data_IF_688960768580
#
_entry.id   IF_688960768580
#
_cell.length_a   1.000
_cell.length_b   1.000
_cell.length_c   1.000
_cell.angle_alpha   90.00
_cell.angle_beta   90.00
_cell.angle_gamma   90.00
#
_symmetry.space_group_name_H-M   'P 1'
#
loop_
_entity.id
_entity.type
_entity.pdbx_description
1 polymer ?
#
# COMPACT_ATOMS: atom_id res chain seq x y z
N UNK A 1 67.35 17.34 -0.01
CA UNK A 1 68.26 16.02 -0.42
C UNK A 1 68.47 15.42 1.30
N UNK A 2 67.80 14.38 1.56
CA UNK A 2 68.35 13.14 2.76
C UNK A 2 66.88 13.90 3.86
N UNK A 3 66.12 12.63 3.94
CA UNK A 3 65.97 11.46 4.24
C UNK A 3 66.16 11.46 6.19
N UNK A 4 64.83 11.26 6.42
CA UNK A 4 65.18 10.19 7.88
C UNK A 4 63.64 9.78 8.10
N UNK A 5 64.02 8.23 7.93
CA UNK A 5 62.65 7.24 7.94
C UNK A 5 62.62 6.49 9.41
N UNK A 6 61.59 6.35 9.83
CA UNK A 6 60.91 5.48 11.42
C UNK A 6 60.08 4.65 11.53
N UNK A 7 60.52 3.17 11.51
CA UNK A 7 59.29 2.66 10.79
C UNK A 7 58.58 2.06 12.47
N UNK A 8 57.55 1.39 12.29
CA UNK A 8 57.13 0.54 13.86
C UNK A 8 55.73 0.00 13.51
N UNK A 9 55.66 -1.12 13.82
CA UNK A 9 55.24 -2.59 12.84
C UNK A 9 53.79 -2.49 12.96
N UNK A 10 53.08 -3.96 12.31
CA UNK A 10 52.31 -4.46 12.01
C UNK A 10 51.93 -5.66 13.18
N UNK A 11 51.10 -5.93 13.92
CA UNK A 11 51.04 -7.49 14.57
C UNK A 11 49.21 -7.96 13.86
N UNK A 12 49.42 -8.91 13.12
CA UNK A 12 48.12 -9.84 13.74
C UNK A 12 48.09 -10.32 14.64
N UNK A 13 46.58 -10.67 15.03
CA UNK A 13 45.89 -11.49 16.18
C UNK A 13 45.17 -12.14 15.71
N UNK A 14 45.20 -13.49 15.46
CA UNK A 14 44.15 -14.31 15.72
C UNK A 14 43.62 -14.64 16.76
N UNK A 15 42.28 -14.81 17.09
CA UNK A 15 41.82 -15.72 17.95
C UNK A 15 40.18 -16.15 17.63
N UNK A 16 39.95 -17.15 17.12
CA UNK A 16 39.40 -18.14 18.02
C UNK A 16 38.23 -18.58 18.45
N UNK A 17 37.41 -19.14 17.74
CA UNK A 17 35.80 -19.14 17.72
C UNK A 17 35.57 -19.50 19.11
N UNK A 18 34.66 -18.84 19.58
CA UNK A 18 33.32 -19.55 20.72
C UNK A 18 31.94 -19.51 20.26
N UNK A 19 31.45 -20.44 19.60
CA UNK A 19 30.47 -20.21 19.58
C UNK A 19 29.17 -20.22 20.45
N UNK A 20 28.15 -19.18 21.12
CA UNK A 20 27.94 -18.82 22.02
C UNK A 20 26.48 -19.23 21.57
N UNK A 21 25.68 -19.95 21.24
CA UNK A 21 24.51 -20.41 20.92
C UNK A 21 23.31 -19.69 22.33
N UNK A 22 23.52 -18.46 22.06
CA UNK A 22 21.98 -17.95 22.82
C UNK A 22 21.51 -17.33 21.62
N UNK A 23 20.24 -18.24 22.19
CA UNK A 23 18.94 -18.04 21.12
C UNK A 23 18.91 -16.52 21.74
N UNK A 24 19.11 -15.29 21.35
CA UNK A 24 18.15 -14.15 21.54
C UNK A 24 17.25 -14.51 20.76
N UNK A 25 15.49 -14.50 21.49
CA UNK A 25 14.25 -13.82 20.70
C UNK A 25 14.32 -12.65 20.36
N UNK A 26 14.64 -12.48 18.96
CA UNK A 26 14.86 -11.23 18.29
C UNK A 26 13.87 -10.38 18.55
N UNK A 27 14.17 -9.20 19.10
CA UNK A 27 12.91 -8.64 19.86
C UNK A 27 12.62 -7.84 19.16
N UNK A 28 11.29 -8.24 19.19
CA UNK A 28 9.99 -7.52 18.00
C UNK A 28 9.94 -6.68 17.40
N UNK A 29 10.58 -6.00 16.22
CA UNK A 29 10.67 -4.71 16.29
C UNK A 29 9.27 -3.82 16.63
N UNK A 30 9.15 -2.89 16.81
CA UNK A 30 8.67 -1.67 17.04
C UNK A 30 8.13 -0.57 15.99
N UNK A 31 7.28 -0.60 15.89
CA UNK A 31 7.01 0.73 14.30
C UNK A 31 8.00 2.13 14.42
N UNK A 32 8.81 2.08 15.33
CA UNK A 32 9.72 3.46 15.83
C UNK A 32 11.43 2.63 16.08
N UNK A 33 11.93 1.42 15.88
CA UNK A 33 12.97 1.61 15.77
C UNK A 33 13.23 1.59 14.76
N UNK A 34 15.07 1.95 14.80
CA UNK A 34 15.54 2.19 13.60
C UNK A 34 15.30 0.60 12.28
N UNK A 35 15.40 -0.60 12.95
CA UNK A 35 14.50 -1.72 12.12
C UNK A 35 13.38 -1.82 11.56
N UNK A 36 12.49 -0.48 11.85
CA UNK A 36 11.32 -0.88 11.38
C UNK A 36 11.61 0.61 10.23
N UNK A 37 11.85 1.53 10.00
CA UNK A 37 12.65 2.29 8.92
C UNK A 37 13.59 1.55 7.76
N UNK A 38 14.48 1.14 8.77
CA UNK A 38 15.20 0.10 7.64
C UNK A 38 14.46 -0.64 6.91
N UNK A 39 13.52 -1.32 7.32
CA UNK A 39 12.42 -2.54 6.70
C UNK A 39 11.20 -1.85 5.84
N UNK A 40 11.05 -0.47 6.19
CA UNK A 40 10.42 0.33 5.02
C UNK A 40 11.38 0.50 3.63
N UNK A 41 12.35 0.87 3.94
CA UNK A 41 13.48 1.32 2.89
C UNK A 41 13.71 0.07 2.04
N UNK A 42 14.21 -1.17 2.47
CA UNK A 42 14.31 -2.16 2.18
C UNK A 42 13.11 -2.70 1.09
N UNK A 43 12.01 -2.20 1.81
CA UNK A 43 10.41 -2.53 0.52
C UNK A 43 9.78 -1.64 -0.09
N UNK A 44 10.88 -0.37 -0.82
CA UNK A 44 10.84 0.13 -1.65
C UNK A 44 9.70 1.69 -1.09
N UNK A 45 9.49 1.10 0.31
CA UNK A 45 8.26 2.13 0.86
C UNK A 45 9.06 3.78 1.82
N UNK A 46 8.61 4.82 0.73
CA UNK A 46 9.51 5.51 0.66
C UNK A 46 8.62 7.70 1.62
N UNK A 47 9.39 8.10 2.71
CA UNK A 47 8.89 9.00 3.01
C UNK A 47 8.48 9.95 2.36
N UNK A 48 7.32 10.61 2.53
CA UNK A 48 7.19 12.25 2.66
C UNK A 48 8.24 13.40 2.55
N UNK A 49 8.57 13.40 1.16
CA UNK A 49 9.69 14.27 1.28
C UNK A 49 11.13 13.80 0.65
N UNK A 50 11.00 12.34 0.40
CA UNK A 50 12.24 11.47 0.28
C UNK A 50 12.77 12.21 -0.95
N UNK A 51 14.47 12.27 -0.62
CA UNK A 51 15.09 12.71 -1.97
C UNK A 51 16.00 11.64 -2.53
N UNK A 52 15.57 11.07 -3.94
CA UNK A 52 16.38 9.70 -4.39
C UNK A 52 17.82 9.85 -4.48
N UNK A 53 18.86 9.31 -4.02
CA UNK A 53 20.39 8.98 -4.41
C UNK A 53 20.40 9.96 -5.94
N UNK A 54 20.35 9.34 -7.36
CA UNK A 54 20.05 9.82 -8.17
C UNK A 54 19.75 10.99 -8.65
N UNK A 55 19.07 11.67 -7.32
CA UNK A 55 18.50 13.28 -8.00
C UNK A 55 17.14 13.00 -8.27
N UNK A 56 16.05 12.26 -8.48
CA UNK A 56 14.94 12.08 -8.46
C UNK A 56 14.17 12.74 -7.48
N UNK A 57 12.90 13.27 -7.02
CA UNK A 57 12.21 13.79 -6.44
C UNK A 57 10.94 12.63 -6.07
N UNK A 58 10.07 12.44 -5.11
CA UNK A 58 9.40 11.91 -5.72
C UNK A 58 8.39 12.53 -6.50
N UNK A 59 7.62 11.58 -7.49
CA UNK A 59 7.27 11.95 -8.37
C UNK A 59 6.19 12.91 -8.52
N UNK A 60 5.98 13.75 -9.48
CA UNK A 60 4.31 14.26 -9.62
C UNK A 60 3.47 13.86 -9.48
N UNK A 61 2.56 13.83 -8.57
CA UNK A 61 1.78 12.80 -9.03
C UNK A 61 0.66 13.11 -10.30
N UNK A 62 0.86 12.46 -11.32
CA UNK A 62 -0.51 12.40 -12.24
C UNK A 62 -1.92 12.37 -11.60
N UNK A 63 -2.59 13.22 -11.92
CA UNK A 63 -3.97 13.43 -11.33
C UNK A 63 -4.09 13.81 -10.33
N UNK A 64 -3.53 14.50 -10.00
CA UNK A 64 -3.44 15.28 -8.62
C UNK A 64 -4.31 16.55 -8.05
N UNK A 65 -4.46 17.33 -9.47
CA UNK A 65 -5.97 18.39 -9.39
C UNK A 65 -7.20 17.48 -9.14
N UNK A 66 -7.16 16.16 -10.36
CA UNK A 66 -8.88 15.71 -9.90
C UNK A 66 -8.47 14.87 -8.32
N UNK A 67 -8.02 14.59 -7.75
CA UNK A 67 -7.89 13.77 -6.20
C UNK A 67 -8.02 14.77 -5.16
N UNK A 68 -7.35 16.35 -5.47
CA UNK A 68 -7.35 17.66 -4.81
C UNK A 68 -9.08 17.90 -5.06
N UNK A 69 -9.18 18.03 -6.23
CA UNK A 69 -11.12 18.44 -6.21
C UNK A 69 -11.68 17.21 -5.97
N UNK A 70 -11.81 15.84 -5.84
CA UNK A 70 -12.26 15.56 -5.10
C UNK A 70 -12.92 15.29 -3.81
N UNK A 71 -11.46 15.46 -3.23
CA UNK A 71 -11.37 15.52 -1.77
C UNK A 71 -11.88 16.71 -1.07
N UNK A 72 -11.58 18.11 -1.77
CA UNK A 72 -11.92 18.96 -1.18
C UNK A 72 -13.43 19.27 -1.60
N UNK A 73 -14.11 18.73 -2.53
CA UNK A 73 -15.29 18.69 -2.81
C UNK A 73 -16.27 18.67 -1.66
N UNK A 74 -17.09 19.22 -1.40
CA UNK A 74 -18.17 19.75 -0.15
C UNK A 74 -19.35 18.70 0.27
N UNK A 75 -19.39 18.71 1.30
CA UNK A 75 -20.54 17.68 2.28
C UNK A 75 -21.53 17.96 2.90
N UNK A 76 -22.89 17.71 2.53
CA UNK A 76 -24.24 17.82 2.88
C UNK A 76 -23.95 17.45 4.32
N UNK A 77 -23.71 16.72 4.62
CA UNK A 77 -23.12 16.19 6.46
C UNK A 77 -22.47 16.99 6.99
N UNK A 78 -21.42 17.72 6.75
CA UNK A 78 -20.59 18.86 7.43
C UNK A 78 -21.05 20.32 7.04
N UNK A 79 -22.46 20.58 6.28
CA UNK A 79 -23.08 21.63 5.92
C UNK A 79 -23.38 22.28 7.34
N UNK A 80 -23.72 23.96 7.22
CA UNK A 80 -23.80 25.02 8.57
C UNK A 80 -25.44 24.11 9.40
N UNK A 81 -26.11 23.94 8.73
CA UNK A 81 -27.04 23.27 8.98
C UNK A 81 -27.38 22.07 9.45
N UNK A 82 -26.41 20.92 9.06
CA UNK A 82 -25.92 19.51 9.64
C UNK A 82 -24.98 19.46 10.56
N UNK A 83 -24.41 20.70 10.87
CA UNK A 83 -23.04 20.22 11.50
C UNK A 83 -23.26 21.72 12.26
N UNK A 84 -23.20 22.06 13.67
CA UNK A 84 -23.69 22.89 14.14
C UNK A 84 -22.26 23.06 15.88
N UNK A 85 -21.95 24.24 15.64
CA UNK A 85 -21.17 24.75 16.81
C UNK A 85 -21.07 23.80 17.77
N UNK A 86 -22.23 23.42 18.47
CA UNK A 86 -22.22 22.58 19.58
C UNK A 86 -21.26 21.05 19.53
N UNK A 87 -21.46 20.46 18.25
CA UNK A 87 -20.38 19.81 17.84
C UNK A 87 -19.23 20.13 17.12
N UNK A 88 -18.88 20.89 17.19
CA UNK A 88 -17.44 21.55 16.88
C UNK A 88 -17.08 21.80 18.51
N UNK A 89 -17.69 22.26 19.30
CA UNK A 89 -17.18 22.15 20.66
C UNK A 89 -17.21 21.20 21.52
N UNK A 90 -17.87 20.27 21.44
CA UNK A 90 -17.81 18.87 22.28
C UNK A 90 -16.53 18.33 21.30
N UNK A 91 -16.15 18.33 19.99
CA UNK A 91 -15.21 17.47 18.90
C UNK A 91 -14.05 18.13 19.82
N UNK A 92 -13.46 19.66 19.90
CA UNK A 92 -12.51 19.94 20.92
C UNK A 92 -12.24 19.37 22.11
N UNK A 93 -13.75 19.60 23.22
CA UNK A 93 -13.90 18.90 24.09
C UNK A 93 -12.61 17.66 24.86
N UNK A 94 -13.51 16.49 23.67
CA UNK A 94 -12.85 15.42 23.75
C UNK A 94 -11.57 15.18 23.32
N UNK A 95 -11.05 16.12 22.52
CA UNK A 95 -9.75 16.09 21.60
C UNK A 95 -8.84 16.55 22.93
N UNK A 96 -9.14 17.45 24.09
CA UNK A 96 -8.43 17.83 25.17
C UNK A 96 -8.13 16.71 26.44
N UNK A 97 -9.73 16.32 26.30
CA UNK A 97 -9.45 15.42 27.32
C UNK A 97 -8.52 13.72 27.21
N UNK A 98 -8.81 13.32 25.57
CA UNK A 98 -7.80 12.15 25.42
C UNK A 98 -6.86 12.09 24.05
N UNK A 99 -5.75 13.53 24.36
CA UNK A 99 -5.05 13.77 22.99
C UNK A 99 -4.53 12.34 22.32
N UNK A 100 -4.05 11.32 23.43
CA UNK A 100 -3.35 10.67 22.90
C UNK A 100 -4.10 8.99 22.55
N UNK A 101 -5.13 8.73 23.07
CA UNK A 101 -5.35 7.24 23.40
C UNK A 101 -6.72 7.10 21.81
N UNK A 102 -7.20 7.74 21.88
CA UNK A 102 -9.21 7.43 20.86
C UNK A 102 -8.85 8.43 19.74
N UNK A 103 -8.03 8.33 18.79
CA UNK A 103 -8.19 9.08 17.62
C UNK A 103 -7.43 8.73 16.46
N UNK A 104 -6.49 7.01 16.74
CA UNK A 104 -6.62 6.55 15.92
C UNK A 104 -7.80 5.87 15.98
N UNK A 105 -8.81 6.29 14.70
CA UNK A 105 -9.15 5.30 14.20
C UNK A 105 -8.71 3.53 14.44
N UNK A 106 -9.06 2.86 15.10
CA UNK A 106 -8.08 1.67 14.73
C UNK A 106 -8.46 1.49 13.23
N UNK A 107 -7.65 1.58 12.31
CA UNK A 107 -7.89 0.80 11.24
C UNK A 107 -8.49 -0.52 11.47
N UNK A 108 -10.05 -0.68 11.21
CA UNK A 108 -10.10 -1.93 11.01
C UNK A 108 -9.85 -2.16 9.56
N UNK A 109 -9.09 -3.24 9.19
CA UNK A 109 -8.40 -3.38 7.59
C UNK A 109 -9.96 -3.34 6.44
N UNK A 110 -10.87 -3.52 6.92
CA UNK A 110 -11.50 -3.20 6.02
C UNK A 110 -12.39 -2.03 5.30
N UNK A 111 -11.88 -0.94 6.22
CA UNK A 111 -12.38 0.83 5.71
C UNK A 111 -11.07 1.22 5.27
N UNK A 112 -9.80 1.27 5.13
CA UNK A 112 -8.99 2.15 4.79
C UNK A 112 -7.77 1.30 3.70
N UNK A 113 -7.47 -0.29 3.95
CA UNK A 113 -6.29 -0.86 3.18
C UNK A 113 -6.86 -2.51 2.67
N UNK A 114 -8.22 -2.76 2.50
CA UNK A 114 -8.33 -4.11 2.39
C UNK A 114 -9.87 -4.36 1.54
N UNK A 115 -10.34 -5.12 0.57
CA UNK A 115 -11.46 -5.38 0.27
C UNK A 115 -12.07 -6.33 1.48
N UNK A 116 -13.70 -6.62 1.53
CA UNK A 116 -13.97 -7.72 2.02
C UNK A 116 -13.62 -8.99 1.80
N UNK A 117 -13.59 -9.70 2.68
CA UNK A 117 -12.03 -10.72 1.87
C UNK A 117 -13.30 -11.77 1.07
N UNK A 118 -14.65 -11.89 1.20
CA UNK A 118 -15.52 -12.54 0.69
C UNK A 118 -16.11 -12.05 -0.85
N UNK A 119 -15.37 -10.77 -1.24
CA UNK A 119 -15.66 -10.11 -1.83
C UNK A 119 -14.83 -10.66 -3.68
N UNK A 120 -13.43 -10.59 -3.06
CA UNK A 120 -12.73 -11.12 -3.88
C UNK A 120 -12.40 -12.76 -4.51
N UNK A 121 -12.68 -13.22 -5.43
CA UNK A 121 -12.16 -14.46 -5.46
C UNK A 121 -11.66 -15.48 -5.23
N UNK A 122 -11.64 -16.44 -4.69
CA UNK A 122 -10.43 -17.50 -4.37
C UNK A 122 -9.26 -17.10 -4.69
N UNK A 123 -9.21 -17.36 -6.28
CA UNK A 123 -8.40 -17.86 -6.66
C UNK A 123 -6.94 -15.95 -6.77
N UNK A 124 -7.75 -15.18 -6.71
CA UNK A 124 -7.26 -13.48 -6.32
C UNK A 124 -6.56 -13.72 -5.42
N UNK A 125 -7.54 -14.13 -4.49
CA UNK A 125 -6.92 -14.28 -3.16
C UNK A 125 -6.08 -15.06 -2.26
N UNK A 126 -5.61 -16.41 -3.05
CA UNK A 126 -4.89 -17.45 -3.01
C UNK A 126 -3.36 -16.75 -3.65
N UNK A 127 -3.25 -15.58 -4.49
CA UNK A 127 -2.26 -15.22 -5.27
C UNK A 127 -2.17 -13.71 -4.16
N UNK A 128 -2.57 -12.89 -3.94
CA UNK A 128 -2.55 -11.76 -2.75
C UNK A 128 -2.15 -12.05 -1.65
N UNK A 129 -2.29 -13.27 -1.12
CA UNK A 129 -1.76 -13.52 0.30
C UNK A 129 -0.55 -13.82 0.32
N UNK A 130 -0.23 -14.36 -1.06
CA UNK A 130 1.62 -14.44 -0.97
C UNK A 130 2.26 -13.35 -1.08
N UNK A 131 1.87 -12.00 -1.58
CA UNK A 131 2.06 -10.70 -1.87
C UNK A 131 1.82 -9.55 -0.69
N UNK A 132 0.83 -9.91 0.35
CA UNK A 132 0.79 -8.89 1.26
C UNK A 132 0.87 -9.31 2.37
N UNK A 133 1.76 -8.51 3.51
CA UNK A 133 2.08 -8.82 4.57
C UNK A 133 1.17 -7.83 5.60
N UNK A 134 0.55 -8.07 6.33
CA UNK A 134 -0.58 -7.54 7.46
C UNK A 134 0.25 -7.04 8.69
N UNK A 135 0.08 -6.25 9.27
CA UNK A 135 0.54 -5.88 10.42
C UNK A 135 -0.10 -4.81 11.22
N UNK A 136 -0.26 -5.38 12.69
CA UNK A 136 -1.33 -4.70 13.58
C UNK A 136 -1.18 -3.94 14.57
N UNK A 137 -0.61 -2.60 14.15
CA UNK A 137 0.40 -1.75 15.37
C UNK A 137 -0.51 -0.07 14.68
N UNK A 138 -0.56 1.13 15.25
CA UNK A 138 -1.01 2.80 14.74
C UNK A 138 -0.32 3.73 15.33
N UNK A 139 0.17 4.50 14.10
CA UNK A 139 1.46 5.67 14.28
C UNK A 139 2.08 5.93 13.33
N UNK A 140 2.43 7.45 13.03
CA UNK A 140 2.65 7.98 11.71
C UNK A 140 4.03 6.79 10.91
N UNK A 141 4.60 6.13 10.88
CA UNK A 141 5.86 5.21 10.03
C UNK A 141 4.59 4.07 9.47
N UNK A 142 3.08 3.90 10.12
CA UNK A 142 2.39 2.90 9.73
C UNK A 142 1.19 3.46 8.91
N UNK A 143 0.78 5.10 8.53
CA UNK A 143 0.54 5.53 7.63
C UNK A 143 0.96 5.58 5.96
N UNK A 144 2.55 5.38 6.13
CA UNK A 144 3.35 5.04 5.19
C UNK A 144 3.28 3.50 5.03
N UNK A 145 3.52 2.69 5.71
CA UNK A 145 3.38 1.25 5.89
C UNK A 145 2.18 0.94 5.66
N UNK A 146 1.13 1.35 5.59
CA UNK A 146 -0.18 0.95 5.57
C UNK A 146 -0.60 0.83 4.36
N UNK A 147 -0.85 2.80 3.86
CA UNK A 147 -0.49 2.96 2.83
C UNK A 147 -0.21 2.29 1.22
N UNK A 148 1.13 1.77 1.78
CA UNK A 148 2.16 1.04 0.88
C UNK A 148 1.33 -0.31 0.68
N UNK A 149 0.75 -0.89 1.10
CA UNK A 149 0.26 -1.85 1.38
C UNK A 149 -0.88 -2.47 0.67
N UNK A 150 -1.46 -0.88 1.10
CA UNK A 150 -2.78 -0.92 0.04
C UNK A 150 -2.74 -0.66 -1.54
N UNK A 151 -1.49 0.21 -1.49
CA UNK A 151 -0.97 0.43 -2.82
C UNK A 151 -0.36 -0.58 -3.61
N UNK A 152 0.36 -1.84 -2.97
CA UNK A 152 0.53 -2.70 -3.19
C UNK A 152 -0.44 -4.06 -3.72
N UNK A 153 -1.84 -4.05 -2.47
CA UNK A 153 -3.02 -4.85 -2.80
C UNK A 153 -3.77 -4.37 -4.26
N UNK A 154 -3.72 -2.55 -4.43
CA UNK A 154 -3.89 -2.49 -5.84
C UNK A 154 -3.61 -2.25 -7.12
N UNK A 155 -2.44 -2.49 -6.36
CA UNK A 155 -1.26 -3.02 -7.73
C UNK A 155 -1.65 -4.28 -8.24
N UNK A 156 -1.34 -5.08 -7.87
CA UNK A 156 -1.53 -6.78 -7.67
C UNK A 156 -2.77 -7.04 -8.21
N UNK A 157 -3.90 -5.89 -7.87
CA UNK A 157 -5.75 -6.43 -8.58
C UNK A 157 -5.58 -5.49 -9.60
N UNK A 158 -4.58 -4.57 -9.94
CA UNK A 158 -4.93 -4.19 -11.40
C UNK A 158 -3.93 -4.53 -12.62
N UNK A 159 -2.87 -5.25 -12.32
CA UNK A 159 -2.19 -5.84 -12.72
C UNK A 159 -2.55 -7.66 -12.98
N UNK A 160 -4.28 -8.51 -12.39
CA UNK A 160 -4.23 -9.58 -12.39
C UNK A 160 -4.41 -9.69 -14.04
N UNK A 161 -4.07 -10.90 -14.16
CA UNK A 161 -3.72 -11.25 -15.67
C UNK A 161 -3.08 -10.54 -16.77
N UNK A 162 -2.56 -9.81 -16.39
CA UNK A 162 -1.62 -8.83 -17.47
C UNK A 162 -0.21 -9.65 -17.84
N UNK A 163 0.46 -9.61 -19.25
CA UNK A 163 1.53 -10.57 -19.23
C UNK A 163 2.82 -9.71 -18.82
N UNK A 164 2.43 -8.14 -18.49
CA UNK A 164 3.67 -7.39 -18.11
C UNK A 164 2.64 -6.02 -16.95
N UNK A 165 3.36 -5.53 -16.22
CA UNK A 165 2.64 -5.09 -15.50
C UNK A 165 2.96 -3.60 -15.99
N UNK A 166 1.72 -2.60 -15.42
CA UNK A 166 1.64 -1.31 -16.09
C UNK A 166 1.51 -0.71 -15.12
N UNK A 167 2.02 0.84 -14.95
CA UNK A 167 1.53 1.72 -13.96
C UNK A 167 1.56 3.13 -14.63
N UNK A 168 0.23 3.42 -13.76
CA UNK A 168 -0.53 4.76 -14.41
C UNK A 168 0.22 5.96 -13.98
N UNK A 169 0.60 5.71 -12.65
CA UNK A 169 0.91 6.88 -11.43
C UNK A 169 -0.06 7.19 -10.59
N UNK A 170 -1.08 7.14 -10.82
CA UNK A 170 -2.67 7.48 -10.36
C UNK A 170 -2.02 7.19 -9.00
N UNK A 171 -2.89 8.03 -7.52
CA UNK A 171 -3.03 7.60 -6.23
C UNK A 171 -4.37 6.70 -5.60
N UNK A 172 -4.16 5.73 -5.83
CA UNK A 172 -5.37 4.63 -5.44
C UNK A 172 -5.82 4.67 -3.98
N UNK A 173 -4.73 4.46 -2.97
CA UNK A 173 -4.77 4.62 -1.75
C UNK A 173 -4.30 5.67 -1.23
N UNK A 174 -5.47 5.56 0.36
CA UNK A 174 -4.98 7.48 0.66
C UNK A 174 -4.71 6.79 2.28
N UNK A 175 -3.99 8.31 3.12
CA UNK A 175 -3.74 7.85 4.23
C UNK A 175 -4.05 9.20 4.76
N UNK A 176 -4.29 8.69 6.41
CA UNK A 176 -4.47 9.90 7.46
C UNK A 176 -4.01 9.96 8.57
N UNK A 177 -3.20 11.06 9.03
CA UNK A 177 -2.59 10.92 10.63
C UNK A 177 -3.34 11.59 11.60
N UNK A 178 -3.88 11.85 12.81
CA UNK A 178 -4.17 12.57 13.51
C UNK A 178 -3.12 12.82 14.80
N UNK A 179 -2.71 14.19 14.69
CA UNK A 179 -1.70 14.96 15.73
C UNK A 179 -2.19 15.79 16.18
N UNK A 180 -2.37 16.35 17.44
CA UNK A 180 -1.60 17.47 18.20
C UNK A 180 -3.03 18.91 17.44
N UNK A 181 -4.25 18.08 16.96
CA UNK A 181 -5.33 18.74 16.45
C UNK A 181 -5.37 19.05 14.82
N UNK A 182 -3.81 18.71 14.67
CA UNK A 182 -4.11 18.38 13.25
C UNK A 182 -4.41 17.31 12.43
N UNK A 183 -4.97 16.93 11.51
CA UNK A 183 -5.07 15.95 10.75
C UNK A 183 -4.55 16.67 9.08
N UNK A 184 -3.26 15.31 9.09
CA UNK A 184 -2.63 15.29 7.65
C UNK A 184 -3.13 14.31 6.88
N UNK A 185 -3.53 14.37 5.30
CA UNK A 185 -3.65 13.29 4.31
C UNK A 185 -2.59 13.09 3.40
N UNK A 186 -2.56 11.75 2.99
CA UNK A 186 -1.54 11.20 2.14
C UNK A 186 -2.14 10.35 1.36
N UNK A 187 -1.36 10.59 -0.26
CA UNK A 187 -1.43 9.88 -1.43
C UNK A 187 -0.64 8.89 -1.67
N UNK A 188 -0.40 7.25 -1.72
CA UNK A 188 0.00 6.76 -2.14
C UNK A 188 0.41 6.22 -3.36
N UNK A 189 0.66 6.70 -4.20
CA UNK A 189 0.73 6.00 -5.93
C UNK A 189 1.84 5.18 -5.47
N UNK A 190 2.08 4.16 -7.04
CA UNK A 190 2.76 3.21 -7.30
C UNK A 190 3.21 3.53 -8.30
N UNK A 191 5.13 3.61 -8.68
CA UNK A 191 5.68 3.91 -9.50
C UNK A 191 6.84 3.18 -9.61
N UNK A 192 6.28 2.85 -11.15
CA UNK A 192 7.31 1.48 -12.31
C UNK A 192 8.68 1.69 -11.12
N UNK A 193 9.39 0.28 -11.62
CA UNK A 193 10.50 0.00 -10.94
C UNK A 193 11.69 0.90 -11.43
N UNK A 194 12.32 1.37 -10.96
CA UNK A 194 14.07 2.25 -11.72
C UNK A 194 14.44 1.59 -11.81
N UNK A 195 14.99 0.06 -12.21
CA UNK A 195 15.58 -0.80 -12.87
C UNK A 195 14.50 -2.20 -13.47
N UNK A 196 15.39 -2.77 -14.72
CA UNK A 196 14.23 -3.73 -15.59
C UNK A 196 13.71 -4.39 -14.73
N UNK A 197 14.51 -4.98 -13.79
CA UNK A 197 14.18 -6.08 -12.80
C UNK A 197 14.45 -5.93 -11.31
N UNK A 198 13.80 -4.49 -11.19
CA UNK A 198 13.45 -4.34 -10.30
C UNK A 198 12.10 -4.47 -9.82
N UNK A 199 11.37 -4.06 -8.13
CA UNK A 199 10.51 -4.14 -7.84
C UNK A 199 9.18 -2.71 -7.77
N UNK A 200 8.78 -2.68 -8.10
CA UNK A 200 7.93 -1.30 -7.90
C UNK A 200 8.01 -0.36 -6.41
N UNK A 201 7.91 0.84 -6.43
CA UNK A 201 8.16 1.64 -5.32
C UNK A 201 6.78 2.23 -5.14
N UNK A 202 6.64 2.62 -3.80
CA UNK A 202 5.66 3.04 -2.68
C UNK A 202 6.02 3.97 -2.45
N UNK A 203 6.05 5.62 -2.92
CA UNK A 203 6.19 7.09 -2.64
C UNK A 203 5.23 7.18 -1.19
N UNK A 204 5.34 8.08 -0.49
CA UNK A 204 4.13 8.67 -0.07
C UNK A 204 3.96 10.49 -0.08
N UNK A 205 2.62 10.84 -0.59
CA UNK A 205 2.92 12.11 -0.60
C UNK A 205 1.98 12.91 -0.02
N UNK A 206 2.30 13.95 1.05
CA UNK A 206 1.39 14.63 1.32
C UNK A 206 0.05 15.58 0.35
N UNK A 207 -0.95 15.06 0.44
CA UNK A 207 -2.25 15.99 0.23
C UNK A 207 -2.67 17.27 0.58
N UNK A 208 -2.68 17.12 1.67
CA UNK A 208 -3.32 18.52 2.67
C UNK A 208 -3.08 18.66 3.85
N UNK A 209 -2.99 19.53 4.52
CA UNK A 209 -2.78 19.20 6.28
C UNK A 209 -4.41 20.37 6.55
N UNK A 210 -5.46 19.89 7.79
CA UNK A 210 -5.68 21.06 8.37
C UNK A 210 -5.88 21.08 9.90
N UNK A 211 -6.01 21.88 10.68
CA UNK A 211 -6.17 22.45 11.97
C UNK A 211 -7.48 21.89 12.26
N UNK A 212 -7.74 21.09 12.69
CA UNK A 212 -9.16 20.22 13.25
C UNK A 212 -9.66 21.11 14.74
N UNK A 213 -8.99 21.45 15.24
CA UNK A 213 -9.09 22.18 16.80
C UNK A 213 -9.28 23.78 16.99
N UNK A 214 -8.86 24.88 15.68
CA UNK A 214 -9.11 26.04 15.14
C UNK A 214 -10.53 26.52 14.64
N UNK A 215 -10.71 26.26 13.82
CA UNK A 215 -12.07 26.55 13.39
C UNK A 215 -12.97 26.01 13.34
N UNK A 216 -14.41 25.77 13.03
CA UNK A 216 -15.55 25.53 12.65
C UNK A 216 -15.38 25.10 11.48
N UNK A 217 -14.64 25.86 10.38
CA UNK A 217 -14.47 25.97 8.85
C UNK A 217 -13.68 25.24 8.56
N UNK A 218 -12.21 24.92 9.04
CA UNK A 218 -11.26 23.90 8.91
C UNK A 218 -11.49 22.57 9.29
N UNK A 219 -12.55 22.64 10.51
CA UNK A 219 -12.70 21.09 10.83
C UNK A 219 -13.81 20.25 9.96
N UNK A 220 -14.39 21.01 9.41
CA UNK A 220 -15.49 20.74 8.29
C UNK A 220 -14.90 20.39 7.13
N UNK A 221 -13.99 21.36 6.65
CA UNK A 221 -13.05 21.15 5.17
C UNK A 221 -12.41 19.70 5.62
N UNK A 222 -11.39 19.36 6.38
CA UNK A 222 -10.53 18.65 6.84
C UNK A 222 -11.24 17.07 7.36
N UNK A 223 -12.30 17.02 7.89
CA UNK A 223 -13.35 15.67 8.02
C UNK A 223 -14.00 15.64 6.80
N UNK A 224 -14.41 16.45 5.72
CA UNK A 224 -14.91 16.20 4.64
C UNK A 224 -13.67 15.02 3.17
N UNK A 225 -12.53 16.30 3.56
CA UNK A 225 -11.32 15.40 2.66
C UNK A 225 -11.22 14.13 3.14
N UNK A 226 -11.05 13.48 4.34
CA UNK A 226 -11.22 12.71 4.97
C UNK A 226 -12.10 11.38 4.29
N UNK A 227 -13.24 12.28 4.64
CA UNK A 227 -14.52 11.38 4.34
C UNK A 227 -14.28 10.79 3.03
N UNK A 228 -14.05 11.92 2.16
CA UNK A 228 -13.98 11.71 0.79
C UNK A 228 -12.68 11.20 0.36
N UNK A 229 -11.82 11.12 0.77
CA UNK A 229 -10.54 10.18 0.40
C UNK A 229 -11.00 8.82 0.71
N UNK A 230 -11.95 8.15 1.77
CA UNK A 230 -12.73 6.72 1.92
C UNK A 230 -13.74 6.64 1.23
N UNK A 231 -14.71 7.76 0.65
CA UNK A 231 -14.86 6.81 -0.47
C UNK A 231 -14.63 6.71 -2.05
N UNK A 232 -13.39 8.02 -2.05
CA UNK A 232 -12.84 8.01 -2.96
C UNK A 232 -11.78 6.07 -3.61
N UNK A 233 -11.21 5.83 -2.10
CA UNK A 233 -10.08 4.72 -2.21
C UNK A 233 -11.29 3.74 -2.17
N UNK A 234 -12.38 3.56 -2.01
CA UNK A 234 -13.59 2.36 -2.03
C UNK A 234 -13.73 2.26 -3.52
N UNK A 235 -14.35 3.27 -3.89
CA UNK A 235 -14.61 3.32 -5.14
C UNK A 235 -13.56 2.60 -6.42
N UNK A 236 -12.19 2.94 -6.58
CA UNK A 236 -11.60 2.63 -7.28
C UNK A 236 -11.19 1.28 -6.07
N UNK A 237 -10.73 0.84 -5.71
CA UNK A 237 -10.83 -0.88 -5.07
C UNK A 237 -12.04 -1.55 -5.95
N UNK A 238 -13.37 -1.49 -5.37
CA UNK A 238 -14.06 -2.15 -6.17
C UNK A 238 -14.30 -2.28 -7.09
N UNK A 239 -13.94 -1.47 -8.31
CA UNK A 239 -13.37 -1.53 -9.47
C UNK A 239 -12.58 -2.32 -10.02
N UNK A 240 -11.29 -2.36 -9.19
CA UNK A 240 -10.35 -3.11 -9.49
C UNK A 240 -10.70 -4.30 -8.99
N UNK A 241 -11.62 -4.81 -8.11
CA UNK A 241 -11.88 -6.07 -7.64
C UNK A 241 -12.88 -6.53 -8.92
N UNK A 242 -13.71 -5.83 -9.06
CA UNK A 242 -14.57 -6.34 -10.30
C UNK A 242 -13.79 -6.36 -11.67
N UNK A 243 -12.82 -5.88 -12.05
CA UNK A 243 -12.47 -6.09 -12.90
C UNK A 243 -11.36 -7.04 -13.34
N UNK A 244 -10.63 -7.47 -11.71
CA UNK A 244 -9.74 -8.58 -11.73
C UNK A 244 -10.60 -10.03 -11.51
N UNK A 245 -11.74 -10.17 -10.82
CA UNK A 245 -12.58 -11.09 -10.64
C UNK A 245 -13.23 -11.50 -12.50
N UNK A 246 -13.63 -10.51 -12.95
CA UNK A 246 -13.86 -10.91 -14.50
C UNK A 246 -13.13 -11.21 -14.64
N UNK A 247 -11.60 -11.09 -15.29
CA UNK A 247 -10.43 -11.37 -15.73
C UNK A 247 -10.32 -13.16 -15.32
N UNK A 248 -10.43 -13.08 -14.15
CA UNK A 248 -10.31 -14.18 -13.57
C UNK A 248 -11.03 -15.68 -13.94
N UNK A 249 -12.23 -14.90 -14.20
CA UNK A 249 -13.60 -16.42 -14.71
C UNK A 249 -13.41 -16.12 -16.34
N UNK A 250 -12.96 -15.07 -16.60
CA UNK A 250 -12.67 -15.84 -18.41
C UNK A 250 -11.51 -16.73 -18.40
N UNK A 251 -10.13 -16.59 -17.75
CA UNK A 251 -9.47 -17.40 -17.89
C UNK A 251 -9.87 -18.80 -17.34
N UNK A 252 -10.95 -18.93 -16.46
CA UNK A 252 -11.54 -20.28 -16.03
C UNK A 252 -11.64 -20.77 -16.85
N UNK A 253 -12.73 -20.38 -17.79
CA UNK A 253 -13.64 -20.13 -18.92
C UNK A 253 -12.87 -20.32 -20.46
N UNK A 254 -11.50 -19.70 -20.30
CA UNK A 254 -10.82 -20.56 -21.56
C UNK A 254 -9.99 -21.73 -21.23
N UNK A 255 -9.29 -22.13 -20.19
CA UNK A 255 -9.03 -23.11 -19.93
C UNK A 255 -9.96 -24.20 -19.99
N UNK A 256 -11.28 -24.59 -19.30
CA UNK A 256 -12.15 -25.49 -19.57
C UNK A 256 -12.40 -25.41 -21.14
N UNK A 257 -12.51 -24.41 -21.83
CA UNK A 257 -12.92 -24.67 -23.24
C UNK A 257 -12.06 -25.74 -24.07
N UNK A 258 -10.53 -24.36 -23.54
CA UNK A 258 -8.93 -25.55 -24.17
C UNK A 258 -8.99 -27.17 -23.81
N UNK A 259 -9.28 -27.42 -22.59
CA UNK A 259 -9.76 -28.91 -22.07
C UNK A 259 -10.77 -29.75 -23.10
N UNK A 260 -11.75 -29.19 -22.87
CA UNK A 260 -12.93 -29.54 -24.00
C UNK A 260 -12.17 -29.73 -25.44
N UNK A 261 -11.48 -29.11 -25.86
CA UNK A 261 -11.20 -29.27 -27.46
C UNK A 261 -10.11 -30.51 -27.33
N UNK A 262 -9.20 -30.03 -26.56
CA UNK A 262 -8.20 -31.32 -26.38
C UNK A 262 -8.44 -32.32 -26.02
N UNK A 263 -9.60 -32.50 -25.43
CA UNK A 263 -10.68 -34.12 -25.06
C UNK A 263 -11.21 -34.40 -26.80
N UNK A 264 -11.78 -33.56 -27.54
CA UNK A 264 -12.26 -33.76 -28.65
C UNK A 264 -11.45 -34.17 -29.65
N UNK A 265 -10.44 -33.44 -29.80
CA UNK A 265 -9.22 -33.96 -30.72
C UNK A 265 -8.64 -35.16 -30.01
N UNK A 266 -8.52 -35.71 -29.29
CA UNK A 266 -8.09 -36.87 -28.70
C UNK A 266 -8.67 -37.82 -28.75
N UNK A 267 -10.02 -37.66 -28.44
CA UNK A 267 -11.26 -38.73 -29.04
C UNK A 267 -11.42 -38.88 -30.73
N UNK A 268 -11.36 -37.74 -31.64
CA UNK A 268 -11.01 -38.01 -33.22
C UNK A 268 -9.90 -38.76 -33.43
N UNK A 269 -8.82 -38.29 -32.83
CA UNK A 269 -7.24 -38.89 -33.14
C UNK A 269 -7.40 -40.76 -32.94
N UNK A 270 -7.93 -41.31 -31.87
CA UNK A 270 -8.19 -42.48 -31.38
C UNK A 270 -9.07 -43.21 -32.27
N UNK A 271 -10.02 -42.10 -32.86
CA UNK A 271 -10.92 -42.84 -34.04
C UNK A 271 -10.45 -43.33 -35.02
N UNK A 272 -9.19 -42.17 -35.62
CA UNK A 272 -8.51 -42.38 -37.06
C UNK A 272 -8.02 -43.47 -37.13
N UNK A 273 -7.15 -44.08 -35.71
CA UNK A 273 -5.92 -45.17 -35.86
C UNK A 273 -6.89 -46.50 -35.65
N UNK A 274 -8.45 -46.64 -35.18
CA UNK A 274 -8.90 -47.92 -35.31
C UNK A 274 -9.43 -48.40 -36.46
N UNK A 275 -9.02 -47.76 -38.00
CA UNK A 275 -9.13 -48.45 -39.20
C UNK A 275 -8.50 -49.73 -39.52
N UNK A 276 -9.27 -51.25 -39.40
CA UNK A 276 -8.54 -52.45 -40.13
C UNK A 276 -8.84 -52.26 -41.27
N UNK A 277 -7.77 -51.49 -41.83
CA UNK A 277 -6.91 -51.93 -43.02
C UNK A 277 -6.48 -53.41 -43.00
N UNK A 278 -7.17 -54.40 -44.07
CA UNK A 278 -6.85 -55.57 -44.12
C UNK A 278 -7.68 -56.68 -43.60
N UNK A 279 -8.50 -57.05 -44.37
CA UNK A 279 -8.81 -58.70 -45.14
C UNK A 279 -9.47 -58.43 -46.21
#
# INVERSE_FOLDING_TARGET
MASKSSVGPQSQGSQSEKATSVSSRSRRSSAYDDNFERHLFHHNMYPEGYEYPDGRSTPDLCGMDSVHQALLAARVSLSPSQFSDSGFRDFKRKNKTNPEEEVTVKPVPDFFDGAPLGAIDKAVMHELDRKIISTKHATAPLARFDGANGSRAIDALQNYGKDQPEYDGNPYTFSSTYHDGTLKLYAHPVTAPSTPNGTPEYPMAQINTWGMTGTINTFRRGAAASRNARDLARRHRDSFIENANTKSREARSRTRRNEEDDALQGQIADACDDNPGDD
#
